data_IF_188502265001
#
_entry.id   IF_188502265001
#
_cell.length_a   1.000
_cell.length_b   1.000
_cell.length_c   1.000
_cell.angle_alpha   90.00
_cell.angle_beta   90.00
_cell.angle_gamma   90.00
#
_symmetry.space_group_name_H-M   'P 1'
#
loop_
_entity.id
_entity.type
_entity.pdbx_description
1 polymer ?
#
# COMPACT_ATOMS: atom_id res chain seq x y z
N UNK A 1 9.38 4.17 27.66
CA UNK A 1 7.91 3.34 27.28
C UNK A 1 7.75 4.41 26.06
N UNK A 2 7.74 5.69 26.01
CA UNK A 2 7.05 6.05 24.79
C UNK A 2 7.76 6.01 23.62
N UNK A 3 9.53 6.09 23.77
CA UNK A 3 10.24 6.27 22.85
C UNK A 3 11.03 4.55 22.24
N UNK A 4 10.70 4.03 23.28
CA UNK A 4 10.90 2.22 23.67
C UNK A 4 9.99 1.41 22.24
N UNK A 5 8.56 1.74 22.16
CA UNK A 5 7.10 1.57 21.51
C UNK A 5 7.66 2.09 20.57
N UNK A 6 7.85 3.35 19.88
CA UNK A 6 8.26 4.16 18.96
C UNK A 6 9.83 3.47 17.85
N UNK A 7 10.47 3.19 18.79
CA UNK A 7 11.83 2.51 18.89
C UNK A 7 11.92 0.77 17.89
N UNK A 8 11.14 0.21 18.62
CA UNK A 8 11.03 -1.63 18.76
C UNK A 8 9.54 -1.67 17.74
N UNK A 9 8.88 -1.29 17.63
CA UNK A 9 7.26 -1.35 17.14
C UNK A 9 6.28 -2.72 18.42
N UNK A 10 6.88 -2.99 19.03
CA UNK A 10 6.56 -3.45 20.15
C UNK A 10 5.49 -2.86 20.90
N UNK A 11 4.04 -3.33 21.06
CA UNK A 11 2.79 -2.29 21.93
C UNK A 11 2.76 -2.91 23.54
N UNK A 12 2.19 -1.83 23.74
CA UNK A 12 2.01 -2.02 25.14
C UNK A 12 0.81 -1.85 25.60
N UNK A 13 0.25 -2.81 26.35
CA UNK A 13 -1.29 -2.48 27.00
C UNK A 13 -1.22 -1.83 28.45
N UNK A 14 -1.68 -1.19 28.79
CA UNK A 14 -2.01 0.07 29.74
C UNK A 14 -3.03 -0.54 30.60
N UNK A 15 -2.77 -1.04 31.89
CA UNK A 15 -3.97 -1.32 33.13
C UNK A 15 -4.18 -0.64 33.96
N UNK A 16 -5.28 -0.02 34.25
CA UNK A 16 -5.51 -0.10 35.42
C UNK A 16 -6.45 -0.88 36.45
N UNK A 17 -5.74 -1.14 37.43
CA UNK A 17 -6.25 -1.93 38.67
C UNK A 17 -6.65 -3.03 37.72
N UNK A 18 -5.59 -3.67 37.01
CA UNK A 18 -6.06 -5.02 36.45
C UNK A 18 -6.60 -4.93 35.24
N UNK A 19 -7.43 -4.11 35.31
CA UNK A 19 -8.21 -4.16 34.01
C UNK A 19 -7.77 -3.45 32.40
N UNK A 20 -7.67 -3.60 31.46
CA UNK A 20 -7.32 -2.98 30.25
C UNK A 20 -8.03 -1.64 29.78
N UNK A 21 -7.56 -0.68 29.64
CA UNK A 21 -7.53 0.83 29.57
C UNK A 21 -7.37 1.11 28.23
N UNK A 22 -5.97 1.07 27.57
CA UNK A 22 -5.70 1.41 26.59
C UNK A 22 -4.43 0.80 25.99
N UNK A 23 -4.31 0.99 24.94
CA UNK A 23 -2.87 0.69 23.69
C UNK A 23 -1.84 1.29 23.81
N UNK A 24 -0.72 1.12 23.80
CA UNK A 24 0.11 2.40 23.04
C UNK A 24 0.89 1.44 22.22
N UNK A 25 0.69 2.31 20.91
CA UNK A 25 1.24 1.88 19.71
C UNK A 25 2.29 2.26 18.82
N UNK A 26 3.37 2.14 18.17
CA UNK A 26 4.13 3.17 17.64
C UNK A 26 2.82 4.14 16.59
N UNK A 27 3.27 5.67 17.04
CA UNK A 27 2.64 6.18 15.19
C UNK A 27 2.85 5.87 14.33
N UNK A 28 1.64 6.03 13.57
CA UNK A 28 1.93 5.53 11.65
C UNK A 28 3.23 6.50 11.48
N UNK A 29 3.92 6.02 11.00
CA UNK A 29 4.56 6.80 9.88
C UNK A 29 4.11 7.29 8.90
N UNK A 30 4.62 8.93 8.52
CA UNK A 30 3.80 9.94 8.20
C UNK A 30 3.22 8.87 6.59
N UNK A 31 2.29 8.78 6.11
CA UNK A 31 1.68 8.24 4.79
C UNK A 31 2.28 8.57 3.66
N UNK A 32 3.34 7.29 3.23
CA UNK A 32 3.76 7.55 1.98
C UNK A 32 3.06 8.58 1.25
N UNK A 33 3.82 9.82 0.94
CA UNK A 33 3.30 10.80 -0.03
C UNK A 33 2.14 10.22 -1.22
N UNK A 34 2.63 9.35 -1.68
CA UNK A 34 2.06 8.47 -2.35
C UNK A 34 2.19 6.95 -2.06
N UNK A 35 0.67 6.14 -1.70
CA UNK A 35 0.80 4.80 -1.11
C UNK A 35 1.71 4.16 -2.10
N UNK A 36 1.39 3.88 -3.60
CA UNK A 36 2.72 2.88 -4.15
C UNK A 36 4.42 3.14 -3.82
N UNK A 37 4.40 3.89 -3.34
CA UNK A 37 5.95 4.18 -2.91
C UNK A 37 6.06 3.15 -1.70
N UNK A 38 5.36 2.59 -1.16
CA UNK A 38 5.17 1.47 -0.29
C UNK A 38 5.70 0.30 -0.71
N UNK A 39 5.21 -0.02 -2.42
CA UNK A 39 6.08 -0.83 -3.46
C UNK A 39 6.95 -0.61 -3.88
N UNK A 40 7.94 0.23 -3.69
CA UNK A 40 9.25 0.36 -4.49
C UNK A 40 9.67 -0.84 -4.03
N UNK A 41 10.68 -1.54 -4.98
CA UNK A 41 11.97 -2.40 -4.57
C UNK A 41 11.00 -3.50 -4.08
N UNK A 42 9.89 -4.24 -4.58
CA UNK A 42 8.86 -4.68 -4.22
C UNK A 42 8.28 -5.81 -5.07
N UNK A 43 8.66 -5.19 -5.94
CA UNK A 43 7.70 -5.68 -7.51
C UNK A 43 8.65 -6.36 -8.64
N UNK A 44 8.32 -7.43 -9.58
CA UNK A 44 9.69 -7.73 -10.16
C UNK A 44 8.80 -7.48 -11.89
N UNK A 45 9.41 -7.39 -12.57
CA UNK A 45 8.66 -7.10 -14.31
C UNK A 45 9.10 -8.34 -14.79
N UNK A 46 7.73 -9.37 -14.74
CA UNK A 46 7.69 -10.43 -15.62
C UNK A 46 7.31 -10.65 -17.16
N UNK A 47 7.14 -9.67 -18.02
CA UNK A 47 7.28 -9.50 -19.07
C UNK A 47 6.85 -8.04 -19.59
N UNK A 48 7.34 -7.27 -20.92
CA UNK A 48 7.12 -6.10 -21.66
C UNK A 48 5.86 -5.34 -21.14
N UNK A 49 6.12 -4.42 -20.81
CA UNK A 49 5.21 -3.26 -19.49
C UNK A 49 5.02 -2.33 -20.91
N UNK A 50 5.42 -2.13 -21.54
CA UNK A 50 5.32 -1.01 -23.05
C UNK A 50 4.55 -1.38 -24.24
N UNK A 51 4.07 -2.75 -24.42
CA UNK A 51 3.53 -3.34 -25.49
C UNK A 51 2.14 -3.42 -24.86
N UNK A 52 1.40 -3.54 -26.05
CA UNK A 52 -0.27 -3.36 -26.06
C UNK A 52 -0.52 -4.76 -24.96
N UNK A 53 -1.35 -4.58 -24.27
CA UNK A 53 -2.06 -5.52 -23.21
C UNK A 53 -2.85 -6.45 -24.18
N UNK A 54 -3.64 -5.63 -25.38
CA UNK A 54 -4.25 -6.88 -26.40
C UNK A 54 -4.02 -6.37 -27.54
N UNK A 55 -4.07 -6.98 -28.50
CA UNK A 55 -4.11 -6.51 -30.20
C UNK A 55 -4.61 -5.37 -30.77
N UNK A 56 -4.21 -4.28 -31.44
CA UNK A 56 -5.28 -3.64 -31.91
C UNK A 56 -6.23 -3.43 -32.22
N UNK A 57 -6.06 -4.87 -32.88
CA UNK A 57 -7.72 -5.29 -34.14
C UNK A 57 -8.64 -5.66 -32.62
N UNK A 58 -8.49 -5.70 -31.11
CA UNK A 58 -9.13 -6.14 -30.37
C UNK A 58 -10.33 -4.79 -30.13
N UNK A 59 -9.52 -3.73 -29.99
CA UNK A 59 -9.80 -2.96 -30.04
C UNK A 59 -11.17 -1.78 -31.49
N UNK A 60 -12.14 -1.66 -30.84
CA UNK A 60 -13.36 -1.61 -32.18
C UNK A 60 -13.06 -0.43 -32.63
N UNK A 61 -12.56 0.59 -32.91
CA UNK A 61 -12.26 2.35 -32.95
C UNK A 61 -11.98 2.84 -34.31
N UNK A 62 -11.65 1.59 -35.27
CA UNK A 62 -12.08 1.83 -36.83
C UNK A 62 -13.18 1.68 -37.16
N UNK A 63 -14.11 1.39 -36.70
CA UNK A 63 -15.44 0.63 -37.10
C UNK A 63 -15.79 1.79 -38.05
N UNK A 64 -15.85 1.85 -39.24
CA UNK A 64 -16.60 3.15 -40.20
C UNK A 64 -18.14 2.92 -39.58
N UNK A 65 -18.84 4.04 -39.30
CA UNK A 65 -19.72 3.88 -38.71
C UNK A 65 -20.98 3.40 -40.02
N UNK A 66 -21.83 2.61 -40.80
CA UNK A 66 -22.67 2.45 -41.26
C UNK A 66 -23.73 3.19 -41.07
N UNK A 67 -23.67 4.61 -42.29
CA UNK A 67 -25.02 5.50 -42.56
C UNK A 67 -25.96 4.79 -43.21
#
# INVERSE_FOLDING_TARGET
ILDEVDRTGEPVTILKRGRPVARLVPAPRAPARRPQDTLAGTVEILGDILAPAVPASAWKANRRRKR
#
